data_IF_134973222909
#
_entry.id   IF_134973222909
#
_cell.length_a   1.000
_cell.length_b   1.000
_cell.length_c   1.000
_cell.angle_alpha   90.00
_cell.angle_beta   90.00
_cell.angle_gamma   90.00
#
_symmetry.space_group_name_H-M   'P 1'
#
loop_
_entity.id
_entity.type
_entity.pdbx_description
1 polymer ?
#
# COMPACT_ATOMS: atom_id res chain seq x y z
N UNK A 1 -25.61 -41.82 81.94
CA UNK A 1 -25.17 -42.65 80.58
C UNK A 1 -26.08 -41.70 79.69
N UNK A 2 -25.05 -40.91 79.20
CA UNK A 2 -24.34 -41.11 78.21
C UNK A 2 -24.66 -40.92 76.37
N UNK A 3 -24.28 -39.93 75.35
CA UNK A 3 -23.57 -39.60 75.09
C UNK A 3 -24.15 -38.49 74.20
N UNK A 4 -23.17 -37.32 73.72
CA UNK A 4 -22.74 -36.56 73.23
C UNK A 4 -22.86 -36.62 71.80
N UNK A 5 -23.74 -35.67 71.01
CA UNK A 5 -22.54 -35.74 69.76
C UNK A 5 -22.95 -34.18 69.43
N UNK A 6 -21.86 -33.71 69.50
CA UNK A 6 -21.96 -32.01 68.57
C UNK A 6 -21.50 -32.12 67.36
N UNK A 7 -21.44 -31.46 66.38
CA UNK A 7 -20.97 -31.00 64.78
C UNK A 7 -22.10 -31.10 63.97
N UNK A 8 -22.81 -30.16 63.17
CA UNK A 8 -21.93 -29.86 61.77
C UNK A 8 -22.17 -28.55 61.44
N UNK A 9 -21.74 -27.85 61.30
CA UNK A 9 -21.25 -26.68 60.60
C UNK A 9 -22.06 -26.73 59.08
N UNK A 10 -21.91 -25.64 58.63
CA UNK A 10 -22.34 -25.28 57.24
C UNK A 10 -21.37 -25.32 56.16
N UNK A 11 -21.30 -25.88 55.16
CA UNK A 11 -19.75 -25.67 54.31
C UNK A 11 -20.91 -26.21 52.83
N UNK A 12 -20.81 -25.13 51.91
CA UNK A 12 -21.08 -25.24 50.79
C UNK A 12 -19.64 -25.23 50.02
N UNK A 13 -19.81 -26.56 48.91
CA UNK A 13 -18.56 -26.58 48.39
C UNK A 13 -18.70 -25.05 47.41
N UNK A 14 -17.47 -25.39 46.47
CA UNK A 14 -17.10 -23.92 45.43
C UNK A 14 -17.89 -24.65 44.13
N UNK A 15 -18.50 -24.19 43.55
CA UNK A 15 -18.87 -24.89 41.90
C UNK A 15 -16.76 -24.58 41.09
N UNK A 16 -16.78 -25.94 40.76
CA UNK A 16 -15.54 -26.18 39.98
C UNK A 16 -15.80 -26.21 38.93
N UNK A 17 -14.61 -24.62 38.28
CA UNK A 17 -14.21 -24.07 37.10
C UNK A 17 -14.29 -25.09 36.05
N UNK A 18 -15.31 -24.89 35.10
CA UNK A 18 -15.85 -25.42 33.60
C UNK A 18 -13.98 -25.46 32.76
N UNK A 19 -13.48 -26.57 32.36
CA UNK A 19 -12.39 -26.76 31.56
C UNK A 19 -12.94 -25.04 30.36
N UNK A 20 -12.36 -24.35 30.25
CA UNK A 20 -12.44 -23.16 29.21
C UNK A 20 -11.87 -23.57 27.55
N UNK A 21 -12.32 -23.82 26.84
CA UNK A 21 -12.00 -24.59 25.41
C UNK A 21 -11.23 -22.91 25.54
N UNK A 22 -10.14 -23.13 24.49
CA UNK A 22 -9.62 -22.72 23.94
C UNK A 22 -9.54 -21.73 22.88
N UNK A 23 -9.88 -20.29 23.10
CA UNK A 23 -10.65 -19.30 22.09
C UNK A 23 -9.76 -19.27 21.04
N UNK A 24 -9.83 -19.48 19.57
CA UNK A 24 -8.66 -19.37 18.99
C UNK A 24 -8.72 -17.32 19.71
N UNK A 25 -7.33 -17.01 19.35
CA UNK A 25 -6.91 -16.07 19.42
C UNK A 25 -6.99 -15.23 18.02
N UNK A 26 -7.77 -13.97 18.00
CA UNK A 26 -7.95 -13.15 16.82
C UNK A 26 -6.53 -13.36 16.22
N UNK A 27 -6.16 -14.01 14.68
CA UNK A 27 -5.32 -14.08 13.74
C UNK A 27 -5.05 -12.14 13.37
N UNK A 28 -4.10 -11.87 13.83
CA UNK A 28 -3.45 -10.60 13.66
C UNK A 28 -3.29 -11.01 12.33
N UNK A 29 -4.31 -9.68 11.77
CA UNK A 29 -4.52 -9.96 9.80
C UNK A 29 -2.73 -9.49 9.64
N UNK A 30 -2.72 -10.75 8.51
CA UNK A 30 -1.33 -10.81 7.92
C UNK A 30 -0.90 -9.25 7.65
N UNK A 31 0.52 -8.89 8.20
CA UNK A 31 0.82 -7.61 7.50
C UNK A 31 0.63 -7.53 6.43
N UNK A 32 -0.55 -6.80 5.86
CA UNK A 32 -0.85 -7.05 4.40
C UNK A 32 0.44 -6.98 3.38
N UNK A 33 0.57 -7.88 2.80
CA UNK A 33 1.82 -7.81 1.46
C UNK A 33 1.70 -6.40 0.79
N UNK A 34 1.35 -5.11 1.16
CA UNK A 34 0.96 -4.18 0.48
C UNK A 34 2.37 -3.84 -0.10
N UNK A 35 3.72 -3.88 0.12
CA UNK A 35 4.83 -3.93 -0.48
C UNK A 35 5.86 -4.72 -1.20
N UNK A 36 4.65 -5.90 -1.06
CA UNK A 36 5.31 -7.29 -2.12
C UNK A 36 4.71 -6.76 -3.60
N UNK A 37 3.49 -6.43 -3.82
CA UNK A 37 3.13 -6.22 -4.96
C UNK A 37 3.65 -4.64 -5.57
N UNK A 38 3.45 -3.58 -5.12
CA UNK A 38 4.52 -2.75 -5.36
C UNK A 38 5.97 -2.72 -5.82
N UNK A 39 6.38 -3.58 -4.99
CA UNK A 39 7.81 -3.75 -5.80
C UNK A 39 8.04 -5.06 -6.54
N UNK A 40 6.97 -5.85 -7.07
CA UNK A 40 7.24 -6.68 -7.92
C UNK A 40 7.08 -6.35 -9.62
N UNK A 41 5.64 -5.33 -9.70
CA UNK A 41 5.26 -3.96 -10.53
C UNK A 41 6.95 -3.33 -10.33
N UNK A 42 7.18 -2.86 -9.49
CA UNK A 42 8.29 -1.84 -9.67
C UNK A 42 9.71 -2.46 -10.49
N UNK A 43 10.28 -4.11 -9.96
CA UNK A 43 11.32 -5.20 -10.38
C UNK A 43 10.82 -5.27 -11.78
N UNK A 44 9.13 -5.78 -12.01
CA UNK A 44 9.28 -6.34 -13.37
C UNK A 44 9.39 -5.16 -14.32
N UNK A 45 9.39 -4.19 -13.98
CA UNK A 45 9.68 -2.71 -14.64
C UNK A 45 11.35 -2.34 -14.72
N UNK A 46 12.34 -2.36 -13.76
CA UNK A 46 13.61 -2.38 -13.67
C UNK A 46 14.31 -3.08 -14.46
N UNK A 47 13.53 -4.31 -15.10
CA UNK A 47 14.01 -5.22 -16.20
C UNK A 47 13.82 -4.83 -17.73
N UNK A 48 12.97 -4.24 -17.64
CA UNK A 48 12.52 -3.99 -19.33
C UNK A 48 13.13 -2.71 -19.32
N UNK A 49 13.64 -1.35 -18.62
CA UNK A 49 14.74 -0.61 -19.13
C UNK A 49 15.86 -1.19 -19.34
N UNK A 50 16.49 -1.79 -18.61
CA UNK A 50 18.05 -2.86 -18.71
C UNK A 50 17.73 -3.27 -19.59
N UNK A 51 17.05 -4.29 -20.81
CA UNK A 51 16.77 -4.83 -21.81
C UNK A 51 16.57 -4.14 -23.07
N UNK A 52 16.49 -2.40 -22.71
CA UNK A 52 16.66 -1.30 -24.11
C UNK A 52 17.64 -0.39 -23.66
N UNK A 53 18.17 -0.68 -23.04
CA UNK A 53 19.88 0.16 -22.62
C UNK A 53 20.80 -1.09 -23.11
N UNK A 54 20.89 -1.23 -24.03
CA UNK A 54 22.50 -1.95 -24.61
C UNK A 54 22.97 -1.60 -25.65
N UNK A 55 23.80 -0.56 -25.44
CA UNK A 55 25.49 0.04 -26.58
C UNK A 55 25.92 -0.99 -26.47
N UNK A 56 26.64 -2.11 -27.41
CA UNK A 56 27.55 -2.54 -27.77
C UNK A 56 28.63 -1.05 -28.61
N UNK A 57 29.31 -1.33 -27.29
CA UNK A 57 31.02 -1.01 -28.10
C UNK A 57 32.42 -1.51 -26.95
N UNK A 58 32.91 -2.55 -27.17
CA UNK A 58 33.95 -3.18 -27.11
C UNK A 58 34.92 -1.93 -27.29
N UNK A 59 36.11 -1.42 -26.09
CA UNK A 59 37.51 -1.47 -26.44
C UNK A 59 38.07 -1.33 -25.20
N UNK A 60 39.48 -1.49 -24.37
CA UNK A 60 39.79 -1.22 -23.15
C UNK A 60 41.24 -0.53 -23.95
N UNK A 61 42.57 -0.47 -22.93
CA UNK A 61 42.19 0.54 -21.49
C UNK A 61 43.30 1.56 -21.99
N UNK A 62 43.53 2.16 -20.39
CA UNK A 62 44.36 2.99 -19.95
C UNK A 62 44.12 3.72 -19.07
N UNK A 63 44.83 3.82 -18.04
CA UNK A 63 45.14 4.18 -16.61
C UNK A 63 44.59 6.05 -16.37
N UNK A 64 44.32 6.08 -14.87
CA UNK A 64 44.59 6.76 -14.04
C UNK A 64 43.66 6.84 -12.68
N UNK A 65 44.18 6.72 -11.46
CA UNK A 65 43.25 7.13 -10.59
C UNK A 65 42.91 8.53 -9.60
N UNK A 66 42.16 8.84 -10.44
CA UNK A 66 41.79 10.44 -9.81
C UNK A 66 40.61 9.80 -8.66
N UNK A 67 40.68 10.88 -7.51
CA UNK A 67 39.76 10.73 -6.56
C UNK A 67 38.11 11.26 -6.89
N UNK A 68 37.24 10.01 -8.13
CA UNK A 68 36.45 10.62 -8.16
C UNK A 68 35.60 10.81 -6.93
N UNK A 69 35.08 12.00 -6.57
CA UNK A 69 33.52 12.28 -6.08
C UNK A 69 32.66 12.01 -7.15
N UNK A 70 33.01 10.74 -7.04
CA UNK A 70 31.69 10.02 -7.85
C UNK A 70 30.22 9.94 -6.95
N UNK A 71 29.77 11.30 -7.13
CA UNK A 71 28.04 11.28 -7.26
C UNK A 71 27.01 9.92 -6.21
N UNK A 72 27.15 9.98 -5.21
CA UNK A 72 26.22 9.58 -4.68
C UNK A 72 24.84 9.59 -4.50
N UNK A 73 24.87 10.22 -5.76
CA UNK A 73 23.83 10.81 -6.19
C UNK A 73 22.60 9.92 -6.82
N UNK A 74 22.93 8.99 -7.73
CA UNK A 74 22.63 8.31 -8.07
C UNK A 74 21.35 7.47 -6.75
N UNK A 75 20.35 8.07 -6.17
CA UNK A 75 19.43 7.04 -5.36
C UNK A 75 19.27 5.86 -6.69
N UNK A 76 19.23 4.87 -5.94
CA UNK A 76 19.54 3.88 -6.21
C UNK A 76 18.20 3.17 -6.58
N UNK A 77 17.67 3.00 -7.36
CA UNK A 77 16.31 3.01 -7.90
C UNK A 77 15.36 2.03 -6.94
N UNK A 78 16.26 0.75 -5.70
CA UNK A 78 15.95 0.75 -4.58
C UNK A 78 15.25 1.57 -3.72
N UNK A 79 16.02 2.74 -3.09
CA UNK A 79 15.70 3.65 -2.54
C UNK A 79 14.11 4.34 -2.83
N UNK A 80 14.04 4.24 -4.09
CA UNK A 80 12.76 4.82 -4.73
C UNK A 80 11.22 3.57 -4.38
N UNK A 81 11.88 2.62 -4.79
CA UNK A 81 10.88 1.66 -4.03
C UNK A 81 10.68 1.43 -2.69
N UNK A 82 11.64 1.65 -2.40
CA UNK A 82 11.50 1.28 -0.46
C UNK A 82 11.09 2.85 -0.08
N UNK A 83 11.42 4.11 -0.43
CA UNK A 83 10.14 5.13 0.08
C UNK A 83 8.96 5.08 -0.82
N UNK A 84 8.54 4.71 -1.57
CA UNK A 84 6.60 4.41 -2.24
C UNK A 84 6.81 3.32 -1.49
N UNK A 85 7.13 1.97 -0.74
CA UNK A 85 6.59 1.35 -0.33
C UNK A 85 6.12 1.47 1.56
N UNK A 86 7.18 2.51 2.12
CA UNK A 86 6.55 3.40 3.16
C UNK A 86 5.61 4.09 3.20
N UNK A 87 5.91 4.66 2.43
CA UNK A 87 4.84 5.70 1.84
C UNK A 87 3.21 5.05 1.47
N UNK A 88 2.98 4.01 0.78
CA UNK A 88 2.27 3.35 0.60
C UNK A 88 1.20 3.18 1.87
N UNK A 89 1.59 3.00 2.85
CA UNK A 89 1.16 2.34 4.42
C UNK A 89 -0.19 3.48 4.83
N UNK A 90 0.88 4.97 4.63
CA UNK A 90 0.40 6.07 4.95
C UNK A 90 -0.62 6.61 4.10
N UNK A 91 -0.48 6.08 2.80
CA UNK A 91 -1.67 6.69 1.78
C UNK A 91 -2.75 5.66 1.84
N UNK A 92 -2.47 4.55 2.37
CA UNK A 92 -3.89 3.36 2.57
C UNK A 92 -4.75 4.11 3.47
N UNK A 93 -3.86 4.70 4.25
CA UNK A 93 -4.65 5.37 5.12
C UNK A 93 -5.25 6.76 5.46
N UNK A 94 -4.55 7.41 4.22
CA UNK A 94 -4.92 8.99 3.88
C UNK A 94 -6.41 8.95 3.44
N UNK A 95 -6.74 7.91 2.98
CA UNK A 95 -8.57 7.67 2.44
C UNK A 95 -9.63 6.44 2.99
N UNK A 96 -10.25 7.08 3.97
CA UNK A 96 -11.46 6.09 4.57
C UNK A 96 -11.64 5.06 3.32
N UNK A 97 -11.96 4.00 4.09
CA UNK A 97 -12.35 2.80 3.09
C UNK A 97 -13.98 3.24 2.45
N UNK A 98 -14.94 4.24 3.19
CA UNK A 98 -16.40 4.43 3.00
C UNK A 98 -16.16 5.48 1.76
N UNK A 99 -14.83 6.61 1.91
CA UNK A 99 -14.76 7.59 0.63
C UNK A 99 -14.57 7.25 0.06
N UNK A 100 -13.49 5.85 -0.37
CA UNK A 100 -13.37 5.40 -1.50
C UNK A 100 -14.27 4.34 -2.54
N UNK A 101 -15.25 3.64 -1.61
CA UNK A 101 -16.96 3.02 -2.34
C UNK A 101 -17.25 4.41 -2.74
N UNK A 102 -17.54 5.34 -1.92
CA UNK A 102 -18.07 6.86 -2.45
C UNK A 102 -17.70 6.81 -3.66
N UNK A 103 -16.05 7.15 -3.99
CA UNK A 103 -15.83 7.77 -5.17
C UNK A 103 -15.98 7.18 -6.18
N UNK A 104 -15.86 6.15 -6.31
CA UNK A 104 -16.55 4.89 -6.77
C UNK A 104 -17.60 4.79 -7.85
N UNK A 105 -18.55 4.96 -6.58
CA UNK A 105 -19.94 4.97 -7.33
C UNK A 105 -20.34 6.99 -8.07
N UNK A 106 -19.61 7.50 -7.53
CA UNK A 106 -19.64 8.69 -8.27
C UNK A 106 -18.95 8.91 -9.79
N UNK A 107 -17.69 7.78 -9.94
CA UNK A 107 -16.96 7.88 -11.14
C UNK A 107 -17.53 7.41 -12.04
N UNK A 108 -18.14 6.05 -11.52
CA UNK A 108 -19.61 5.18 -12.44
C UNK A 108 -20.55 6.25 -12.77
N UNK A 109 -21.27 7.20 -12.55
CA UNK A 109 -22.22 8.12 -12.15
C UNK A 109 -21.93 9.51 -13.53
N UNK A 110 -20.59 9.42 -13.89
CA UNK A 110 -19.90 10.17 -14.74
C UNK A 110 -19.87 11.32 -14.32
N UNK A 111 -19.75 11.35 -12.82
CA UNK A 111 -19.29 12.60 -11.79
C UNK A 111 -18.51 13.46 -12.29
N UNK A 112 -17.95 14.70 -12.45
CA UNK A 112 -16.38 15.37 -12.43
C UNK A 112 -15.84 15.70 -10.99
N UNK A 113 -14.88 16.25 -11.09
CA UNK A 113 -14.44 16.68 -10.16
C UNK A 113 -14.67 16.02 -8.51
N UNK A 114 -14.76 14.46 -8.76
CA UNK A 114 -14.66 13.23 -7.05
C UNK A 114 -13.42 13.50 -6.92
N UNK A 115 -12.68 13.91 -7.31
CA UNK A 115 -11.09 13.35 -6.61
C UNK A 115 -10.41 15.11 -6.41
N UNK A 116 -11.20 15.11 -5.23
CA UNK A 116 -10.85 16.51 -5.03
C UNK A 116 -10.12 16.28 -3.48
N UNK A 117 -8.98 17.60 -2.66
CA UNK A 117 -8.46 17.51 -1.35
C UNK A 117 -9.44 16.92 -0.21
N UNK A 118 -10.60 16.95 -0.69
CA UNK A 118 -11.54 16.88 0.66
C UNK A 118 -11.87 15.53 0.87
N UNK A 119 -11.50 14.91 -0.25
CA UNK A 119 -11.59 12.99 -0.10
C UNK A 119 -10.54 12.82 0.74
N UNK A 120 -9.71 13.30 0.95
CA UNK A 120 -9.09 12.91 2.22
C UNK A 120 -9.07 13.21 3.79
N UNK A 121 -8.49 12.40 3.95
CA UNK A 121 -8.66 12.56 5.97
C UNK A 121 -7.09 13.92 6.24
N UNK A 122 -7.41 14.73 7.16
CA UNK A 122 -6.54 15.39 7.65
C UNK A 122 -4.39 15.09 7.91
N UNK A 123 -4.82 14.00 8.08
CA UNK A 123 -3.07 13.45 7.73
C UNK A 123 -3.06 13.06 6.43
N UNK A 124 -4.17 12.58 5.53
CA UNK A 124 -4.10 12.15 3.98
C UNK A 124 -3.63 13.75 3.30
N UNK A 125 -4.41 14.57 4.19
CA UNK A 125 -4.11 15.98 2.80
C UNK A 125 -2.28 16.16 3.56
N UNK A 126 -1.60 16.03 4.50
CA UNK A 126 -0.24 16.04 4.52
C UNK A 126 0.55 15.20 3.68
N UNK A 127 0.01 13.67 3.68
CA UNK A 127 0.71 12.71 2.85
C UNK A 127 0.65 13.80 1.11
N UNK A 128 -0.55 13.70 0.86
CA UNK A 128 -0.70 14.44 -0.10
C UNK A 128 0.40 15.39 -0.65
N UNK A 129 0.63 16.86 -0.17
CA UNK A 129 1.37 17.70 0.27
C UNK A 129 2.95 17.50 -0.06
N UNK A 130 3.10 16.19 0.80
CA UNK A 130 4.27 15.52 0.48
C UNK A 130 4.73 15.10 -0.58
N UNK A 131 3.77 14.28 -1.15
CA UNK A 131 3.98 13.19 -2.17
C UNK A 131 4.00 14.38 -3.83
N UNK A 132 3.39 15.24 -3.70
CA UNK A 132 3.21 16.07 -4.50
C UNK A 132 4.93 16.99 -4.87
N UNK A 133 4.95 17.65 -3.24
CA UNK A 133 6.76 18.48 -3.52
C UNK A 133 7.48 16.92 -3.87
N UNK A 134 7.32 15.86 -3.62
CA UNK A 134 8.49 14.72 -4.03
C UNK A 134 8.43 14.85 -5.03
N UNK A 135 7.32 14.19 -6.11
CA UNK A 135 6.92 14.35 -7.65
C UNK A 135 7.59 15.42 -8.26
N UNK A 136 7.23 17.02 -7.69
CA UNK A 136 8.19 18.00 -8.71
C UNK A 136 9.38 17.70 -8.93
N UNK A 137 9.97 17.44 -6.96
CA UNK A 137 10.97 17.88 -6.76
C UNK A 137 12.36 16.54 -7.01
N UNK A 138 12.19 15.05 -7.30
CA UNK A 138 12.76 14.03 -7.62
C UNK A 138 11.97 13.34 -9.21
N UNK A 139 13.19 13.59 -9.79
CA UNK A 139 12.46 13.10 -11.10
C UNK A 139 12.55 11.82 -10.80
N UNK A 140 13.16 10.62 -10.09
CA UNK A 140 13.11 9.17 -9.81
C UNK A 140 12.04 8.71 -9.57
N UNK A 141 11.40 9.54 -8.22
CA UNK A 141 10.48 9.21 -8.05
C UNK A 141 8.77 9.67 -8.50
N UNK A 142 9.16 10.84 -9.50
CA UNK A 142 8.00 10.75 -10.79
C UNK A 142 7.74 9.73 -11.69
N UNK A 143 9.01 9.07 -12.18
CA UNK A 143 9.45 8.33 -13.28
C UNK A 143 8.92 6.97 -12.61
N UNK A 144 8.72 6.75 -11.26
CA UNK A 144 8.13 5.18 -10.29
C UNK A 144 6.51 5.53 -10.32
N UNK A 145 6.40 6.90 -9.77
CA UNK A 145 4.67 6.85 -10.06
C UNK A 145 4.38 6.94 -10.82
N UNK A 146 4.70 7.57 -12.27
CA UNK A 146 3.90 7.57 -13.45
C UNK A 146 3.58 5.89 -14.07
N UNK A 147 4.99 5.61 -13.56
CA UNK A 147 5.17 3.74 -14.14
C UNK A 147 4.05 3.23 -13.54
N UNK A 148 4.46 3.47 -12.25
CA UNK A 148 2.83 3.12 -11.24
C UNK A 148 1.69 3.13 -11.53
N UNK A 149 1.22 4.45 -11.97
CA UNK A 149 -0.14 4.78 -12.37
C UNK A 149 -0.65 3.94 -13.77
N UNK A 150 0.83 3.63 -14.77
CA UNK A 150 0.54 3.04 -15.93
C UNK A 150 0.20 1.80 -15.92
N UNK A 151 1.05 1.09 -15.08
CA UNK A 151 0.75 -0.25 -14.91
C UNK A 151 -0.60 -0.80 -14.33
N UNK A 152 -1.22 0.25 -13.60
CA UNK A 152 -2.79 -0.06 -12.80
C UNK A 152 -3.72 0.34 -13.53
N UNK A 153 -3.10 1.25 -14.32
CA UNK A 153 -4.78 1.28 -15.27
C UNK A 153 -4.44 0.41 -16.35
N UNK A 154 -3.87 -0.24 -16.81
CA UNK A 154 -3.47 -1.15 -17.41
C UNK A 154 -4.17 -2.80 -16.76
N UNK A 155 -3.76 -2.57 -15.80
CA UNK A 155 -4.51 -3.96 -15.09
C UNK A 155 -5.92 -3.42 -14.66
N UNK A 156 -6.80 -2.33 -14.31
CA UNK A 156 -7.68 -1.96 -14.28
C UNK A 156 -8.73 -2.38 -15.72
N UNK A 157 -7.62 -1.99 -16.87
CA UNK A 157 -8.40 -2.34 -18.00
C UNK A 157 -8.52 -3.55 -18.70
N UNK A 158 -7.41 -4.61 -18.12
CA UNK A 158 -7.68 -5.75 -17.81
C UNK A 158 -8.89 -6.58 -17.52
N UNK A 159 -8.99 -6.17 -15.85
CA UNK A 159 -9.81 -6.08 -15.18
C UNK A 159 -11.21 -6.17 -15.59
N UNK A 160 -11.45 -4.94 -16.22
CA UNK A 160 -12.56 -4.74 -16.31
C UNK A 160 -13.14 -5.52 -17.87
N UNK A 161 -12.38 -5.76 -18.53
CA UNK A 161 -13.04 -6.44 -19.99
C UNK A 161 -13.20 -8.08 -19.42
N UNK A 162 -12.79 -8.50 -18.44
CA UNK A 162 -13.20 -9.47 -17.85
C UNK A 162 -14.25 -9.59 -16.73
N UNK A 163 -14.65 -8.41 -16.17
CA UNK A 163 -15.64 -8.79 -15.03
C UNK A 163 -16.71 -7.83 -15.83
N UNK A 164 -17.97 -8.47 -16.49
CA UNK A 164 -19.22 -7.96 -17.26
C UNK A 164 -19.75 -7.50 -15.55
N UNK A 165 -19.65 -7.66 -14.45
CA UNK A 165 -20.87 -6.92 -13.27
C UNK A 165 -19.96 -5.96 -12.35
N UNK A 166 -18.54 -5.58 -13.20
CA UNK A 166 -17.36 -4.52 -12.50
C UNK A 166 -17.18 -4.60 -10.44
N UNK A 167 -17.49 -5.68 -10.18
CA UNK A 167 -17.69 -6.41 -8.85
C UNK A 167 -15.68 -6.84 -8.67
N UNK A 168 -15.11 -7.09 -8.92
CA UNK A 168 -13.52 -7.10 -9.26
C UNK A 168 -12.88 -5.95 -9.38
N UNK A 169 -13.17 -5.14 -10.40
CA UNK A 169 -12.87 -3.78 -10.75
C UNK A 169 -13.03 -2.75 -9.47
N UNK A 170 -14.74 -3.05 -8.78
CA UNK A 170 -14.65 -2.07 -7.77
C UNK A 170 -13.90 -3.06 -6.25
N UNK A 171 -14.16 -4.01 -6.03
CA UNK A 171 -13.02 -4.32 -5.41
C UNK A 171 -10.88 -4.05 -5.01
N UNK A 172 -10.52 -4.01 -6.48
CA UNK A 172 -9.71 -3.65 -7.21
C UNK A 172 -9.34 -1.80 -6.76
N UNK A 173 -10.54 -0.99 -6.81
CA UNK A 173 -10.48 0.68 -6.75
C UNK A 173 -10.58 0.83 -5.27
N UNK A 174 -11.49 0.19 -4.53
CA UNK A 174 -11.49 -0.02 -2.87
C UNK A 174 -10.26 -0.34 -2.22
N UNK A 175 -9.90 -1.06 -2.69
CA UNK A 175 -8.37 -1.52 -2.03
C UNK A 175 -7.46 -0.38 -1.67
N UNK A 176 -6.68 -0.94 -0.32
CA UNK A 176 -5.32 -0.48 -0.30
C UNK A 176 -4.62 0.08 -1.49
N UNK A 177 -4.28 -0.67 -2.24
CA UNK A 177 -3.90 -0.12 -3.76
C UNK A 177 -4.48 0.51 -4.36
N UNK A 178 -5.78 0.61 -4.88
CA UNK A 178 -6.59 1.80 -5.81
C UNK A 178 -6.41 2.78 -4.69
N UNK A 179 -6.40 3.13 -3.43
CA UNK A 179 -5.94 4.03 -2.95
C UNK A 179 -5.18 5.13 -3.01
N UNK A 180 -4.12 4.14 -3.33
CA UNK A 180 -2.25 4.43 -3.50
C UNK A 180 -2.84 5.13 -4.78
N UNK A 181 -3.29 4.28 -5.80
CA UNK A 181 -3.33 5.02 -7.22
C UNK A 181 -3.94 6.39 -7.28
N UNK A 182 -4.86 6.28 -6.49
CA UNK A 182 -5.62 7.15 -6.12
C UNK A 182 -5.05 8.97 -5.81
N UNK A 183 -4.57 8.41 -4.80
CA UNK A 183 -3.65 10.06 -4.16
C UNK A 183 -2.32 9.92 -4.95
N UNK A 184 -1.52 8.90 -5.90
CA UNK A 184 -0.64 9.61 -6.72
C UNK A 184 -1.15 10.17 -7.90
N UNK A 185 -2.53 9.47 -8.36
CA UNK A 185 -2.56 10.01 -10.00
C UNK A 185 -3.15 11.31 -9.58
N UNK A 186 -3.80 12.16 -8.42
CA UNK A 186 -4.01 13.14 -8.01
C UNK A 186 -3.15 14.50 -7.66
N UNK A 187 -2.05 13.20 -6.71
CA UNK A 187 -0.72 14.49 -7.22
C UNK A 187 -0.06 14.57 -7.86
N UNK A 188 -0.07 13.74 -9.29
CA UNK A 188 0.86 14.00 -10.56
C UNK A 188 -0.26 15.11 -11.34
N UNK A 189 -1.08 15.44 -10.65
CA UNK A 189 -2.42 16.26 -11.45
C UNK A 189 -3.02 15.38 -13.16
N UNK A 190 -3.09 14.19 -12.67
CA UNK A 190 -4.08 13.21 -13.96
C UNK A 190 -5.58 12.95 -13.73
N UNK A 191 -5.51 13.17 -12.43
CA UNK A 191 -6.92 13.04 -11.84
C UNK A 191 -7.55 14.73 -10.94
N UNK A 192 -8.44 15.25 -11.80
CA UNK A 192 -9.60 16.56 -11.33
C UNK A 192 -10.91 16.07 -11.63
#
# INVERSE_FOLDING_TARGET
VEDGLALRGTITPPAAAAPQRPVPAPATPARQETGGWISDLLRGASRDEAAEEAPARAAAPSAQPAPAQRSADSRNPRHVVESLNSLSVDIARAIDHDASVDLWRRYQRGERDVFTRRLYTLKGQQTFDEIKRKYDREPEFRTAVDRYIADFEKLLADVARSDRDQTITQSYLTSDTGKVYTMLAHAAGRLS
#
